data_IF_390991223151
#
_entry.id   IF_390991223151
#
_cell.length_a   1.000
_cell.length_b   1.000
_cell.length_c   1.000
_cell.angle_alpha   90.00
_cell.angle_beta   90.00
_cell.angle_gamma   90.00
#
_symmetry.space_group_name_H-M   'P 1'
#
loop_
_entity.id
_entity.type
_entity.pdbx_description
1 polymer ?
#
# COMPACT_ATOMS: atom_id res chain seq x y z
N UNK A 1 15.19 -13.17 4.99
CA UNK A 1 14.32 -13.25 5.52
C UNK A 1 13.75 -11.86 4.51
N UNK A 2 12.79 -11.96 3.80
CA UNK A 2 12.38 -10.51 2.87
C UNK A 2 10.81 -10.27 3.10
N UNK A 3 10.21 -9.92 4.18
CA UNK A 3 8.69 -9.93 4.35
C UNK A 3 8.52 -8.82 3.44
N UNK A 4 9.29 -7.79 3.13
CA UNK A 4 9.43 -6.36 2.06
C UNK A 4 8.74 -5.45 2.80
N UNK A 5 8.15 -5.49 4.20
CA UNK A 5 7.58 -4.59 4.66
C UNK A 5 8.36 -3.36 5.45
N UNK A 6 8.13 -2.20 4.91
CA UNK A 6 8.82 -1.38 5.52
C UNK A 6 8.04 -0.26 6.73
N UNK A 7 6.72 -0.36 6.63
CA UNK A 7 5.57 -0.08 7.66
C UNK A 7 4.38 -0.86 7.20
N UNK A 8 3.73 -0.86 8.50
CA UNK A 8 2.46 -1.37 8.37
C UNK A 8 2.03 -1.15 9.36
N UNK A 9 0.24 -1.11 9.76
CA UNK A 9 -0.43 -1.00 10.97
C UNK A 9 -1.17 -2.52 11.34
N UNK A 10 -2.02 -2.66 12.67
CA UNK A 10 -2.80 -4.32 12.35
C UNK A 10 -3.21 -3.57 13.55
N UNK A 11 -4.68 -4.62 13.70
CA UNK A 11 -5.71 -4.93 14.79
C UNK A 11 -5.28 -6.33 15.28
N UNK A 12 -5.86 -6.64 16.63
CA UNK A 12 -6.04 -8.09 16.97
C UNK A 12 -4.71 -9.11 16.79
N UNK A 13 -4.80 -9.83 16.48
CA UNK A 13 -3.58 -10.85 15.81
C UNK A 13 -2.22 -10.18 15.92
N UNK A 14 -1.24 -10.24 16.46
CA UNK A 14 0.02 -9.93 16.27
C UNK A 14 0.34 -10.74 14.96
N UNK A 15 0.94 -10.10 13.88
CA UNK A 15 1.63 -10.68 12.74
C UNK A 15 2.66 -11.67 12.94
N UNK A 16 2.85 -12.51 12.07
CA UNK A 16 3.96 -13.99 12.28
C UNK A 16 5.07 -13.56 12.71
N UNK A 17 5.77 -12.34 12.03
CA UNK A 17 6.75 -11.88 11.84
C UNK A 17 7.02 -10.68 13.11
N UNK A 18 5.94 -10.28 13.28
CA UNK A 18 6.48 -9.58 14.93
C UNK A 18 6.14 -8.14 14.33
N UNK A 19 6.13 -7.80 13.57
CA UNK A 19 6.55 -6.29 12.60
C UNK A 19 5.56 -5.39 12.85
N UNK A 20 5.37 -3.98 12.76
CA UNK A 20 3.92 -3.39 12.58
C UNK A 20 3.42 -2.70 13.67
N UNK A 21 2.55 -1.52 14.31
CA UNK A 21 2.06 -0.56 14.78
C UNK A 21 1.14 -1.38 15.21
N UNK A 22 0.78 -2.11 16.25
CA UNK A 22 -0.49 -2.21 16.97
C UNK A 22 -1.50 -1.30 17.00
N UNK A 23 -2.98 -1.50 16.47
CA UNK A 23 -3.71 0.31 17.00
C UNK A 23 -4.99 -0.83 17.68
N UNK A 24 -5.96 0.49 18.27
CA UNK A 24 -6.69 -0.90 19.18
C UNK A 24 -7.87 -0.54 18.18
N UNK A 25 -9.12 -1.20 18.21
CA UNK A 25 -10.08 -1.38 17.24
C UNK A 25 -10.63 0.25 16.99
N UNK A 26 -10.93 0.60 15.38
CA UNK A 26 -11.98 1.40 14.93
C UNK A 26 -11.39 2.59 15.55
N UNK A 27 -9.74 2.78 15.10
CA UNK A 27 -8.89 3.71 14.88
C UNK A 27 -9.39 4.90 13.51
N UNK A 28 -9.33 6.16 13.94
CA UNK A 28 -9.68 7.18 12.56
C UNK A 28 -8.82 6.75 11.61
N UNK A 29 -9.07 6.77 10.34
CA UNK A 29 -8.22 6.84 9.57
C UNK A 29 -6.79 7.57 9.19
N UNK A 30 -6.70 8.83 10.17
CA UNK A 30 -5.45 9.35 10.19
C UNK A 30 -4.43 8.44 10.81
N UNK A 31 -4.82 7.80 11.70
CA UNK A 31 -4.41 6.81 12.70
C UNK A 31 -3.55 5.68 11.82
N UNK A 32 -4.87 5.39 11.30
CA UNK A 32 -4.35 4.36 10.29
C UNK A 32 -3.35 4.65 9.32
N UNK A 33 -3.04 5.91 8.41
CA UNK A 33 -2.66 6.68 7.79
C UNK A 33 -0.55 7.24 8.34
N UNK A 34 -0.63 6.98 9.85
CA UNK A 34 0.53 7.64 10.28
C UNK A 34 1.04 6.22 10.39
N UNK A 35 0.29 5.46 11.29
CA UNK A 35 0.72 3.69 12.02
C UNK A 35 1.24 3.41 10.47
N UNK A 36 0.36 2.74 9.69
CA UNK A 36 0.80 1.98 8.44
C UNK A 36 2.23 2.92 7.68
N UNK A 37 2.53 3.85 7.57
CA UNK A 37 3.25 4.58 6.69
C UNK A 37 2.91 5.19 5.56
N UNK A 38 1.72 5.28 5.58
CA UNK A 38 0.51 5.98 4.38
C UNK A 38 0.49 7.38 4.61
N UNK A 39 0.62 8.17 5.49
CA UNK A 39 0.92 9.66 5.60
C UNK A 39 1.82 10.75 4.66
N UNK A 40 1.77 10.16 3.23
CA UNK A 40 2.40 10.99 2.45
C UNK A 40 1.81 10.90 1.20
N UNK A 41 2.16 11.86 0.01
CA UNK A 41 1.47 11.32 -1.37
C UNK A 41 2.90 11.34 -2.58
N UNK A 42 2.46 10.67 -3.46
CA UNK A 42 3.48 10.76 -4.55
C UNK A 42 2.74 11.26 -5.48
N UNK A 43 4.36 12.03 -5.44
CA UNK A 43 4.67 13.66 -6.29
C UNK A 43 5.11 12.95 -7.69
N UNK A 44 4.78 13.42 -8.46
CA UNK A 44 5.48 13.60 -9.84
C UNK A 44 6.25 14.80 -10.37
N UNK A 45 7.19 14.23 -11.09
CA UNK A 45 8.42 15.02 -11.86
C UNK A 45 8.93 14.59 -13.20
N UNK A 46 9.43 15.97 -13.99
CA UNK A 46 9.95 15.47 -15.28
C UNK A 46 11.39 14.32 -15.18
N UNK A 47 11.28 13.63 -15.93
CA UNK A 47 12.93 12.44 -16.03
C UNK A 47 13.90 13.39 -16.78
N UNK A 48 15.27 13.52 -16.26
CA UNK A 48 16.23 14.41 -16.94
C UNK A 48 16.99 13.19 -16.56
N UNK A 49 18.29 12.91 -17.67
CA UNK A 49 19.43 12.31 -17.67
C UNK A 49 20.42 12.80 -18.31
N UNK A 50 21.62 12.24 -17.82
CA UNK A 50 22.47 13.06 -18.63
C UNK A 50 23.08 12.20 -19.73
N UNK A 51 24.13 13.01 -20.74
CA UNK A 51 24.21 12.69 -21.55
C UNK A 51 25.85 12.83 -21.89
N UNK A 52 27.01 12.10 -22.87
CA UNK A 52 28.19 12.87 -22.64
C UNK A 52 29.16 12.49 -21.62
N UNK A 53 30.56 12.56 -21.97
CA UNK A 53 31.55 12.17 -20.54
C UNK A 53 31.82 13.47 -19.27
N UNK A 54 32.53 13.15 -18.62
CA UNK A 54 32.64 14.78 -17.84
C UNK A 54 32.86 15.77 -17.86
N UNK A 55 33.09 16.07 -19.00
CA UNK A 55 33.58 17.43 -20.31
C UNK A 55 32.56 17.76 -21.12
N UNK A 56 31.67 16.56 -21.12
CA UNK A 56 30.61 17.39 -22.24
C UNK A 56 29.57 16.85 -21.88
N UNK A 57 28.90 17.03 -20.42
CA UNK A 57 27.70 16.21 -20.21
C UNK A 57 26.63 17.09 -20.30
N UNK A 58 25.77 16.78 -21.22
CA UNK A 58 24.35 18.04 -21.40
C UNK A 58 23.17 17.23 -20.81
N UNK A 59 22.50 17.76 -20.10
CA UNK A 59 21.03 17.13 -19.22
C UNK A 59 20.36 17.00 -20.33
N UNK A 60 19.51 16.33 -20.58
CA UNK A 60 18.58 15.98 -21.43
C UNK A 60 17.14 15.06 -20.76
N UNK A 61 15.79 15.62 -21.22
CA UNK A 61 14.77 15.17 -20.69
C UNK A 61 14.28 13.97 -21.38
N UNK A 62 13.33 13.29 -21.29
CA UNK A 62 12.79 12.56 -21.20
C UNK A 62 10.64 12.46 -21.19
N UNK A 63 10.42 13.11 -22.22
CA UNK A 63 8.92 13.82 -22.25
C UNK A 63 8.15 12.91 -21.94
N UNK A 64 8.33 11.57 -22.06
CA UNK A 64 7.40 11.15 -22.37
C UNK A 64 7.17 9.95 -21.04
N UNK A 65 8.09 10.01 -20.13
CA UNK A 65 8.19 9.97 -18.58
C UNK A 65 8.32 11.04 -17.63
N UNK A 66 7.61 10.47 -16.74
CA UNK A 66 7.86 11.04 -15.38
C UNK A 66 8.05 10.25 -14.13
N UNK A 67 8.78 10.73 -13.17
CA UNK A 67 9.30 10.17 -11.72
C UNK A 67 8.38 10.22 -10.77
N UNK A 68 8.25 9.47 -10.25
CA UNK A 68 7.24 9.14 -9.03
C UNK A 68 8.12 9.17 -7.70
N UNK A 69 7.69 10.21 -7.05
CA UNK A 69 8.83 10.14 -5.80
C UNK A 69 8.05 10.41 -4.44
N UNK A 70 8.03 9.88 -3.24
CA UNK A 70 7.27 10.46 -1.95
C UNK A 70 7.25 12.18 -1.12
N UNK A 71 6.10 12.64 -1.32
CA UNK A 71 6.30 13.79 -0.88
C UNK A 71 6.92 13.60 0.51
N UNK A 72 7.16 13.03 1.50
CA UNK A 72 7.79 13.37 3.05
C UNK A 72 9.28 13.22 3.09
N UNK A 73 9.78 12.19 1.75
CA UNK A 73 11.35 11.78 2.30
C UNK A 73 11.98 12.07 0.73
N UNK A 74 11.68 12.66 -0.51
CA UNK A 74 11.66 12.88 -1.57
C UNK A 74 12.54 11.30 -2.35
N UNK A 75 12.30 10.81 -1.65
CA UNK A 75 12.47 8.93 -1.88
C UNK A 75 12.04 8.99 -3.43
N UNK A 76 12.58 8.43 -4.30
CA UNK A 76 12.44 7.72 -5.89
C UNK A 76 11.75 6.31 -5.71
N UNK A 77 10.22 6.39 -6.37
CA UNK A 77 9.39 5.07 -6.27
C UNK A 77 9.56 4.52 -7.69
N UNK A 78 9.22 5.21 -8.36
CA UNK A 78 9.53 4.47 -10.06
C UNK A 78 9.85 5.75 -11.17
N UNK A 79 10.17 5.37 -12.08
CA UNK A 79 9.84 5.84 -13.66
C UNK A 79 8.89 5.16 -14.25
N UNK A 80 7.70 5.71 -14.27
CA UNK A 80 6.25 5.36 -15.84
C UNK A 80 6.25 6.44 -16.54
N UNK A 81 5.67 5.66 -17.69
CA UNK A 81 4.77 6.86 -18.80
C UNK A 81 3.78 8.29 -18.36
N UNK A 82 3.84 9.25 -18.98
CA UNK A 82 2.81 10.61 -18.41
C UNK A 82 1.40 10.15 -18.67
N UNK A 83 0.69 9.03 -19.30
CA UNK A 83 -0.28 8.30 -19.06
C UNK A 83 -0.85 7.82 -18.08
N UNK A 84 0.39 7.19 -17.24
CA UNK A 84 0.30 6.16 -15.94
C UNK A 84 -0.66 6.81 -14.82
N UNK A 85 -1.56 6.73 -14.38
CA UNK A 85 -2.38 6.65 -13.13
C UNK A 85 -2.14 6.13 -11.73
N UNK A 86 -1.85 7.62 -11.04
CA UNK A 86 -1.20 7.09 -9.71
C UNK A 86 -2.29 6.64 -8.91
N UNK A 87 -2.42 5.75 -8.21
CA UNK A 87 -3.63 6.11 -6.75
C UNK A 87 -2.14 6.52 -5.35
N UNK A 88 -3.13 7.41 -4.97
CA UNK A 88 -2.56 7.69 -3.90
C UNK A 88 -2.76 6.83 -2.91
N UNK A 89 -1.64 6.83 -1.69
CA UNK A 89 -1.99 6.28 -0.61
C UNK A 89 -3.36 6.51 0.61
N UNK A 90 -3.94 7.39 0.40
CA UNK A 90 -4.78 7.77 0.64
C UNK A 90 -5.87 7.18 0.34
N UNK A 91 -6.24 7.26 -1.02
CA UNK A 91 -7.32 7.12 -1.45
C UNK A 91 -7.14 5.81 -1.21
N UNK A 92 -6.81 4.38 -1.09
CA UNK A 92 -6.56 3.53 -0.32
C UNK A 92 -7.09 3.31 0.81
N UNK A 93 -6.84 4.05 1.78
CA UNK A 93 -7.34 4.03 2.93
C UNK A 93 -9.01 4.59 2.86
N UNK A 94 -9.32 5.72 2.10
CA UNK A 94 -10.56 6.41 1.84
C UNK A 94 -11.70 5.30 1.30
N UNK A 95 -11.13 4.40 0.25
CA UNK A 95 -12.05 2.97 0.09
C UNK A 95 -12.58 2.54 1.02
N UNK A 96 -12.09 2.10 1.92
CA UNK A 96 -12.20 1.40 2.96
C UNK A 96 -13.20 2.28 4.05
N UNK A 97 -13.17 3.46 4.35
CA UNK A 97 -13.90 4.56 5.10
C UNK A 97 -15.83 4.01 4.09
N UNK A 98 -15.71 3.95 2.90
CA UNK A 98 -17.10 3.98 2.22
C UNK A 98 -17.66 2.63 2.32
N UNK A 99 -16.56 1.09 2.73
CA UNK A 99 -17.05 0.10 3.02
C UNK A 99 -17.38 -0.33 4.84
N UNK A 100 -16.55 0.58 5.15
CA UNK A 100 -16.90 0.38 6.70
C UNK A 100 -18.03 0.76 7.06
N UNK A 101 -18.23 2.22 6.94
CA UNK A 101 -19.75 3.08 6.73
C UNK A 101 -21.17 2.52 6.27
N UNK A 102 -20.92 1.64 5.23
CA UNK A 102 -21.99 1.14 4.47
C UNK A 102 -22.57 -0.22 4.51
N UNK A 103 -21.49 -1.00 4.72
CA UNK A 103 -21.35 -2.51 4.59
C UNK A 103 -20.37 -3.16 6.18
N UNK A 104 -20.48 -2.40 7.25
CA UNK A 104 -19.86 -2.93 8.29
C UNK A 104 -18.60 -3.77 8.39
N UNK A 105 -17.51 -3.66 7.25
CA UNK A 105 -16.02 -3.79 6.97
C UNK A 105 -15.28 -3.21 8.45
N UNK A 106 -14.62 -3.96 9.12
CA UNK A 106 -13.36 -3.52 9.69
C UNK A 106 -11.83 -3.14 9.31
N UNK A 107 -11.27 -2.13 9.14
CA UNK A 107 -9.64 -2.56 9.03
C UNK A 107 -9.29 -3.25 9.88
N UNK A 108 -8.45 -4.14 9.38
CA UNK A 108 -8.10 -5.43 9.97
C UNK A 108 -6.16 -5.03 9.97
N UNK A 109 -5.57 -4.59 8.46
CA UNK A 109 -4.01 -4.45 8.27
C UNK A 109 -4.19 -3.38 7.30
N UNK A 110 -2.81 -2.39 7.10
CA UNK A 110 -2.85 -1.69 6.28
C UNK A 110 -0.76 -1.60 6.33
N UNK A 111 -0.60 -1.53 4.99
CA UNK A 111 0.76 -1.11 5.12
C UNK A 111 1.56 -0.85 3.47
N UNK A 112 2.76 -0.27 3.93
CA UNK A 112 3.78 -0.27 2.80
C UNK A 112 4.67 -1.29 2.25
N UNK A 113 5.23 -1.82 1.67
CA UNK A 113 6.08 -2.98 0.97
C UNK A 113 6.89 -1.99 -0.01
N UNK A 114 8.20 -2.49 0.05
CA UNK A 114 9.49 -2.09 -1.29
C UNK A 114 9.83 -0.81 -1.24
N UNK A 115 9.65 0.06 -0.06
CA UNK A 115 10.23 1.50 0.14
C UNK A 115 9.14 2.68 -0.90
N UNK A 116 7.80 2.57 -0.57
CA UNK A 116 6.64 3.01 -0.98
C UNK A 116 6.16 2.35 -2.11
N UNK A 117 7.26 1.46 -2.64
CA UNK A 117 6.58 0.87 -4.48
C UNK A 117 5.04 -0.10 -4.09
N UNK A 118 4.65 -0.26 -2.73
CA UNK A 118 3.37 -1.22 -3.17
C UNK A 118 2.89 -0.61 -1.93
N UNK A 119 1.11 -0.86 -1.93
CA UNK A 119 0.42 -0.08 -0.82
C UNK A 119 -0.42 -0.88 -0.69
N UNK A 120 -0.79 -1.47 0.63
CA UNK A 120 -2.16 -2.58 0.58
C UNK A 120 -2.82 -1.99 2.00
N UNK A 121 -4.14 -2.74 1.70
CA UNK A 121 -5.04 -2.95 3.23
C UNK A 121 -5.84 -3.94 2.85
N UNK A 122 -6.28 -4.34 4.23
CA UNK A 122 -7.18 -5.34 4.01
C UNK A 122 -8.16 -5.22 5.17
N UNK A 123 -9.45 -5.38 5.41
CA UNK A 123 -10.80 -5.25 5.95
C UNK A 123 -11.21 -6.34 5.98
N UNK A 124 -11.62 -6.76 6.85
CA UNK A 124 -12.46 -7.86 7.46
C UNK A 124 -13.55 -7.75 7.21
N UNK A 125 -14.62 -8.59 6.75
CA UNK A 125 -15.94 -8.11 6.08
C UNK A 125 -17.03 -8.29 7.08
N UNK A 126 -17.19 -9.19 8.17
CA UNK A 126 -17.95 -9.67 8.77
C UNK A 126 -18.53 -10.84 9.05
N UNK A 127 -18.62 -11.24 7.35
CA UNK A 127 -18.53 -13.05 7.00
C UNK A 127 -17.49 -13.53 7.63
N UNK A 128 -18.09 -15.06 8.55
CA UNK A 128 -17.30 -15.99 8.57
C UNK A 128 -18.34 -17.47 8.45
N UNK A 129 -17.16 -18.54 8.26
CA UNK A 129 -17.34 -19.85 8.04
C UNK A 129 -16.76 -20.88 8.91
N UNK A 130 -17.85 -21.45 9.73
CA UNK A 130 -17.13 -22.96 10.49
C UNK A 130 -17.15 -24.04 9.41
N UNK A 131 -15.82 -24.32 9.74
CA UNK A 131 -15.15 -25.74 9.02
C UNK A 131 -15.59 -26.94 10.15
N UNK A 132 -15.55 -28.23 9.65
CA UNK A 132 -15.59 -29.12 10.72
C UNK A 132 -14.39 -29.47 11.46
N UNK A 133 -15.15 -29.42 12.33
CA UNK A 133 -14.05 -29.64 13.66
C UNK A 133 -13.84 -27.89 14.64
N UNK A 134 -14.86 -27.46 14.50
CA UNK A 134 -14.60 -26.06 15.05
C UNK A 134 -13.92 -24.47 14.82
N UNK A 135 -13.35 -24.93 13.54
CA UNK A 135 -12.16 -23.96 12.91
C UNK A 135 -13.16 -22.71 11.97
N UNK A 136 -12.85 -21.55 11.99
CA UNK A 136 -13.73 -20.41 11.89
C UNK A 136 -12.79 -19.91 11.24
N UNK A 137 -13.39 -19.51 9.26
CA UNK A 137 -12.57 -19.00 8.58
C UNK A 137 -13.62 -17.43 9.03
N UNK A 138 -12.39 -16.71 8.36
CA UNK A 138 -12.80 -15.25 8.12
C UNK A 138 -13.14 -14.65 6.58
N UNK A 139 -13.78 -13.88 6.16
CA UNK A 139 -13.65 -13.29 4.97
C UNK A 139 -13.02 -11.82 5.56
N UNK A 140 -12.42 -11.57 4.31
CA UNK A 140 -11.70 -10.34 4.05
C UNK A 140 -11.83 -10.00 2.73
N UNK A 141 -11.82 -8.49 2.27
CA UNK A 141 -11.21 -7.89 1.34
C UNK A 141 -10.16 -7.08 1.28
N UNK A 142 -9.43 -7.43 0.11
CA UNK A 142 -7.97 -7.21 0.06
C UNK A 142 -7.55 -6.10 -0.60
N UNK A 143 -7.25 -4.97 -0.94
CA UNK A 143 -6.95 -3.96 -1.76
C UNK A 143 -5.41 -3.35 -2.10
N UNK A 144 -4.70 -3.56 -2.63
CA UNK A 144 -3.30 -3.73 -3.03
C UNK A 144 -3.07 -2.79 -4.53
N UNK A 145 -2.64 -1.75 -4.68
CA UNK A 145 -1.68 -1.01 -6.03
C UNK A 145 -0.11 -0.97 -5.58
N UNK A 146 0.20 -0.85 -6.63
CA UNK A 146 1.80 -0.38 -6.84
C UNK A 146 1.72 1.07 -7.62
N UNK A 147 2.71 1.82 -7.41
CA UNK A 147 3.27 2.74 -8.24
C UNK A 147 4.38 2.37 -9.23
N UNK A 148 5.07 1.29 -9.02
CA UNK A 148 6.16 0.56 -10.03
C UNK A 148 5.44 0.31 -11.68
N UNK A 149 4.23 -0.02 -11.61
CA UNK A 149 4.19 -1.03 -12.41
C UNK A 149 3.84 -2.43 -12.58
N UNK A 150 4.35 -2.99 -11.43
CA UNK A 150 4.30 -4.06 -10.82
C UNK A 150 2.96 -5.26 -11.28
N UNK A 151 1.78 -4.24 -10.76
CA UNK A 151 0.70 -4.68 -10.09
C UNK A 151 0.07 -3.36 -10.19
N UNK A 152 -1.45 -3.83 -11.23
CA UNK A 152 -2.44 -3.17 -11.14
C UNK A 152 -3.17 -2.69 -10.01
N UNK A 153 -4.22 -1.58 -9.56
CA UNK A 153 -4.80 -2.09 -8.41
C UNK A 153 -6.17 -2.61 -8.51
N UNK A 154 -6.30 -3.53 -7.46
CA UNK A 154 -6.84 -4.44 -7.42
C UNK A 154 -7.36 -5.17 -6.15
N UNK A 155 -8.58 -5.40 -6.46
CA UNK A 155 -9.72 -4.96 -4.95
C UNK A 155 -10.06 -7.09 -5.14
N UNK A 156 -9.62 -7.66 -3.88
CA UNK A 156 -9.90 -8.96 -4.02
C UNK A 156 -10.78 -9.67 -2.94
N UNK A 157 -11.64 -10.44 -2.48
CA UNK A 157 -11.98 -11.28 -1.13
C UNK A 157 -11.04 -12.22 -1.22
N UNK A 158 -11.00 -12.57 0.28
CA UNK A 158 -9.51 -13.94 0.61
C UNK A 158 -10.05 -14.09 2.16
N UNK A 159 -9.95 -15.41 2.04
CA UNK A 159 -9.87 -15.84 3.43
C UNK A 159 -8.64 -15.90 4.14
N UNK A 160 -7.67 -15.02 3.40
CA UNK A 160 -6.52 -14.78 4.09
C UNK A 160 -5.92 -13.64 4.62
N UNK A 161 -6.11 -13.60 6.01
CA UNK A 161 -4.96 -12.47 6.72
C UNK A 161 -4.07 -12.24 6.22
N UNK A 162 -3.97 -11.03 5.40
CA UNK A 162 -2.52 -10.72 4.40
C UNK A 162 -1.95 -9.88 5.82
N UNK A 163 -0.77 -9.88 6.03
CA UNK A 163 0.02 -8.89 6.80
C UNK A 163 1.39 -8.59 5.97
N UNK A 164 1.57 -9.50 4.89
CA UNK A 164 2.64 -9.41 3.89
C UNK A 164 3.04 -9.71 3.09
N UNK A 165 4.17 -9.24 1.89
CA UNK A 165 4.16 -10.24 0.75
C UNK A 165 4.55 -11.50 0.70
N UNK A 166 4.74 -12.18 1.86
CA UNK A 166 4.84 -13.79 1.72
C UNK A 166 3.39 -14.37 2.24
N UNK A 167 2.64 -13.50 2.50
CA UNK A 167 1.42 -14.54 2.59
C UNK A 167 0.50 -14.66 1.53
#
# INVERSE_FOLDING_TARGET
>A
MAHLVESMAYVGVTPWHGLGNHLEEKQPLEVWAKQAGMDWSILEAPVRFMTGDEQTSSIRTFADNKVLYRSDTNAPLSVVSQRYQVVQPREILEFYRDLTEVSGFELETAGVLKGGRKIWALAKTGQSMSLRGNDVTNGYLLLATACDGTLATTAQFTSIRVVCNNT
#
